data_IF_182390185165
#
_entry.id   IF_182390185165
#
_cell.length_a   1.000
_cell.length_b   1.000
_cell.length_c   1.000
_cell.angle_alpha   90.00
_cell.angle_beta   90.00
_cell.angle_gamma   90.00
#
_symmetry.space_group_name_H-M   'P 1'
#
loop_
_entity.id
_entity.type
_entity.pdbx_description
1 polymer ?
#
# COMPACT_ATOMS: atom_id res chain seq x y z
N UNK A 1 18.95 -6.31 -12.90
CA UNK A 1 19.28 -7.66 -13.57
C UNK A 1 19.62 -8.41 -12.56
N UNK A 2 19.20 -9.83 -12.39
CA UNK A 2 20.61 -10.36 -11.27
C UNK A 2 21.59 -10.86 -12.25
N UNK A 3 22.44 -10.51 -12.21
CA UNK A 3 23.97 -11.04 -12.96
C UNK A 3 24.37 -12.36 -12.32
N UNK A 4 25.09 -13.09 -12.50
CA UNK A 4 26.19 -14.35 -11.99
C UNK A 4 27.12 -13.97 -10.73
N UNK A 5 27.76 -12.72 -10.62
CA UNK A 5 28.03 -12.40 -9.45
C UNK A 5 27.09 -11.99 -8.11
N UNK A 6 25.73 -11.59 -7.76
CA UNK A 6 24.68 -11.47 -7.27
C UNK A 6 24.80 -13.19 -6.39
N UNK A 7 24.75 -12.87 -5.45
CA UNK A 7 24.75 -14.19 -4.61
C UNK A 7 23.13 -14.22 -3.68
N UNK A 8 22.19 -15.61 -3.99
CA UNK A 8 21.30 -15.47 -3.64
C UNK A 8 21.13 -16.60 -2.60
N UNK A 9 20.49 -15.88 -1.31
CA UNK A 9 20.33 -16.93 -0.38
C UNK A 9 19.77 -17.19 0.38
N UNK A 10 18.76 -18.56 1.02
CA UNK A 10 17.88 -18.97 2.09
C UNK A 10 18.39 -18.27 3.47
N UNK A 11 17.81 -17.46 4.02
CA UNK A 11 18.37 -17.06 5.38
C UNK A 11 17.70 -17.47 6.42
N UNK A 12 16.57 -17.81 6.68
CA UNK A 12 15.15 -18.60 7.47
C UNK A 12 14.10 -18.61 7.53
N UNK A 13 13.36 -19.47 7.63
CA UNK A 13 11.72 -19.57 7.20
C UNK A 13 11.75 -19.35 5.44
N UNK A 14 10.81 -18.37 5.39
CA UNK A 14 10.16 -17.92 4.09
C UNK A 14 11.07 -16.80 3.81
N UNK A 15 12.58 -16.63 4.09
CA UNK A 15 12.56 -14.95 3.63
C UNK A 15 14.33 -15.37 3.33
N UNK A 16 14.65 -14.91 2.03
CA UNK A 16 15.66 -14.73 1.08
C UNK A 16 16.58 -13.38 1.50
N UNK A 17 17.77 -13.59 0.66
CA UNK A 17 18.64 -12.53 1.03
C UNK A 17 19.37 -12.32 -0.23
N UNK A 18 19.95 -11.56 -1.15
CA UNK A 18 20.45 -10.92 -2.48
C UNK A 18 21.36 -10.33 -2.25
N UNK A 19 22.65 -10.59 -2.05
CA UNK A 19 23.51 -9.91 -2.38
C UNK A 19 24.44 -9.43 -3.56
N UNK A 20 23.62 -7.97 -4.10
CA UNK A 20 24.11 -7.71 -5.61
C UNK A 20 25.26 -6.17 -4.68
N UNK A 21 26.41 -6.38 -6.38
CA UNK A 21 27.52 -5.65 -6.28
C UNK A 21 26.69 -4.77 -7.12
N UNK A 22 26.58 -3.35 -6.91
CA UNK A 22 26.41 -2.22 -7.52
C UNK A 22 26.97 -1.18 -6.89
N UNK A 23 27.48 -0.07 -8.21
CA UNK A 23 28.32 1.09 -8.15
C UNK A 23 26.72 2.27 -8.08
N UNK A 24 25.51 1.98 -8.37
CA UNK A 24 24.21 3.01 -8.19
C UNK A 24 23.35 2.19 -7.29
N UNK A 25 22.85 2.94 -6.69
CA UNK A 25 21.68 2.45 -5.55
C UNK A 25 20.17 2.91 -6.22
N UNK A 26 19.86 3.34 -7.31
CA UNK A 26 18.80 2.89 -8.38
C UNK A 26 18.32 2.00 -8.90
N UNK A 27 19.62 1.32 -8.89
CA UNK A 27 19.44 -0.29 -9.60
C UNK A 27 19.29 -1.34 -8.69
N UNK A 28 19.31 -0.98 -7.08
CA UNK A 28 18.68 -1.54 -6.68
C UNK A 28 17.27 -1.81 -5.89
N UNK A 29 16.75 -0.69 -6.31
CA UNK A 29 15.11 -0.17 -6.48
C UNK A 29 14.76 -0.85 -7.59
N UNK A 30 15.14 -0.79 -8.69
CA UNK A 30 14.61 -1.76 -9.75
C UNK A 30 14.68 -3.23 -9.83
N UNK A 31 15.94 -3.01 -9.22
CA UNK A 31 15.79 -5.03 -8.72
C UNK A 31 15.05 -5.43 -8.07
N UNK A 32 14.42 -4.76 -7.23
CA UNK A 32 13.11 -5.42 -6.44
C UNK A 32 12.21 -4.86 -6.61
N UNK A 33 11.98 -4.10 -7.64
CA UNK A 33 10.36 -3.68 -8.22
C UNK A 33 10.25 -4.78 -8.98
N UNK A 34 11.59 -5.09 -9.88
CA UNK A 34 11.15 -6.05 -11.32
C UNK A 34 10.72 -7.36 -10.49
N UNK A 35 11.53 -7.74 -9.00
CA UNK A 35 11.60 -9.23 -8.35
C UNK A 35 9.93 -8.88 -8.18
N UNK A 36 9.54 -7.93 -7.40
CA UNK A 36 7.61 -8.07 -7.11
C UNK A 36 6.98 -8.19 -8.35
N UNK A 37 7.38 -7.45 -9.28
CA UNK A 37 6.33 -7.63 -10.60
C UNK A 37 6.49 -9.33 -10.81
N UNK A 38 7.41 -9.25 -11.00
CA UNK A 38 7.68 -11.06 -11.67
C UNK A 38 7.20 -12.03 -10.70
N UNK A 39 6.67 -11.69 -9.50
CA UNK A 39 6.63 -12.99 -8.48
C UNK A 39 4.79 -12.57 -8.30
N UNK A 40 4.38 -11.43 -8.58
CA UNK A 40 2.71 -11.36 -8.54
C UNK A 40 2.34 -11.71 -9.89
N UNK A 41 2.90 -12.00 -10.57
CA UNK A 41 2.72 -12.15 -12.44
C UNK A 41 2.58 -13.75 -12.49
N UNK A 42 3.67 -13.97 -11.58
CA UNK A 42 3.80 -15.58 -11.48
C UNK A 42 2.58 -16.46 -10.48
N UNK A 43 2.10 -17.53 -11.33
CA UNK A 43 1.21 -18.08 -10.63
C UNK A 43 1.53 -19.62 -10.12
N UNK A 44 1.87 -19.68 -8.99
CA UNK A 44 2.65 -21.46 -8.69
C UNK A 44 1.35 -22.85 -8.87
N UNK A 45 1.31 -23.44 -9.53
CA UNK A 45 0.61 -24.87 -9.34
C UNK A 45 1.05 -25.56 -7.86
N UNK A 46 -0.17 -25.76 -7.02
CA UNK A 46 0.25 -26.80 -6.26
C UNK A 46 -1.05 -27.79 -6.18
N UNK A 47 -0.63 -28.75 -6.25
CA UNK A 47 -1.99 -30.16 -6.72
C UNK A 47 -2.80 -29.43 -7.71
N UNK A 48 -4.32 -29.02 -7.36
CA UNK A 48 -5.49 -28.26 -8.40
C UNK A 48 -5.23 -27.00 -8.33
N UNK A 49 -4.60 -26.27 -7.15
CA UNK A 49 -4.94 -25.01 -6.53
C UNK A 49 -3.85 -24.27 -7.60
N UNK A 50 -4.28 -23.19 -8.16
CA UNK A 50 -3.05 -21.98 -8.15
C UNK A 50 -3.36 -20.80 -7.80
N UNK A 51 -1.70 -21.01 -6.53
CA UNK A 51 -1.20 -20.21 -5.80
C UNK A 51 -0.80 -18.52 -6.30
N UNK A 52 -1.01 -17.47 -5.95
CA UNK A 52 -0.04 -16.27 -6.43
C UNK A 52 0.59 -16.32 -5.41
N UNK A 53 1.81 -15.42 -5.50
CA UNK A 53 3.10 -15.54 -4.33
C UNK A 53 3.16 -13.66 -4.44
N UNK A 54 3.26 -12.90 -2.99
CA UNK A 54 3.25 -11.31 -3.34
C UNK A 54 4.74 -11.49 -1.99
N UNK A 55 5.95 -10.83 -3.07
CA UNK A 55 6.92 -10.31 -2.05
C UNK A 55 6.83 -8.61 -1.53
N UNK A 56 7.15 -9.54 -0.37
CA UNK A 56 8.11 -8.24 0.37
C UNK A 56 9.60 -7.91 0.56
N UNK A 57 9.93 -6.87 0.10
CA UNK A 57 11.28 -6.63 -0.53
C UNK A 57 11.95 -5.46 0.89
N UNK A 58 12.74 -5.25 1.06
CA UNK A 58 13.65 -4.30 1.51
C UNK A 58 15.38 -4.14 1.08
N UNK A 59 15.24 -3.20 1.02
CA UNK A 59 16.90 -3.00 0.43
C UNK A 59 17.63 -1.99 1.61
N UNK A 60 19.17 -2.16 0.72
CA UNK A 60 20.46 -1.06 2.06
C UNK A 60 21.11 -1.34 1.05
N UNK A 61 22.02 -0.71 1.14
CA UNK A 61 23.26 -0.53 0.53
C UNK A 61 24.44 -0.45 1.76
N UNK A 62 25.89 -1.44 1.76
CA UNK A 62 26.53 -1.45 2.46
C UNK A 62 27.58 -0.59 2.90
N UNK A 63 28.06 -0.46 3.98
CA UNK A 63 28.67 1.13 4.74
C UNK A 63 29.82 0.39 5.22
N UNK A 64 30.86 1.59 5.79
CA UNK A 64 32.18 0.90 5.65
C UNK A 64 32.53 0.35 7.17
N UNK A 65 31.20 1.16 7.98
CA UNK A 65 31.23 0.47 10.00
C UNK A 65 30.17 -0.65 9.66
N UNK A 66 29.58 -0.84 8.75
CA UNK A 66 28.16 -1.95 9.06
C UNK A 66 28.64 -3.06 9.45
N UNK A 67 28.21 -3.39 10.22
CA UNK A 67 28.42 -5.23 10.79
C UNK A 67 27.29 -6.02 9.65
N UNK A 68 27.35 -7.04 9.74
CA UNK A 68 26.24 -8.01 8.82
C UNK A 68 25.03 -8.30 9.29
N UNK A 69 25.04 -8.12 10.65
CA UNK A 69 24.00 -8.73 11.35
C UNK A 69 22.94 -6.79 11.57
N UNK A 70 23.64 -5.74 11.38
CA UNK A 70 23.09 -4.30 11.42
C UNK A 70 22.63 -4.16 9.86
N UNK A 71 23.32 -4.38 8.96
CA UNK A 71 22.94 -4.41 7.29
C UNK A 71 21.66 -5.36 7.18
N UNK A 72 21.63 -6.49 8.11
CA UNK A 72 20.48 -7.49 7.92
C UNK A 72 19.25 -6.69 8.78
N UNK A 73 19.33 -6.70 9.80
CA UNK A 73 18.61 -5.80 10.49
C UNK A 73 17.76 -4.31 9.72
N UNK A 74 18.49 -3.52 9.11
CA UNK A 74 18.63 -2.37 8.36
C UNK A 74 17.57 -2.92 6.95
N UNK A 75 17.94 -3.94 6.46
CA UNK A 75 16.93 -4.00 5.26
C UNK A 75 15.82 -5.10 5.15
N UNK A 76 15.56 -5.58 6.72
CA UNK A 76 14.26 -5.92 7.67
C UNK A 76 13.63 -5.18 7.76
N UNK A 77 13.85 -4.04 8.60
CA UNK A 77 13.31 -2.79 9.25
C UNK A 77 12.90 -2.27 7.42
N UNK A 78 13.52 -1.92 6.75
CA UNK A 78 13.17 -1.49 5.21
C UNK A 78 11.76 -2.18 4.81
N UNK A 79 12.15 -3.32 4.73
CA UNK A 79 10.97 -4.00 4.09
C UNK A 79 9.51 -4.05 4.75
N UNK A 80 9.72 -3.89 6.39
CA UNK A 80 8.18 -4.17 7.35
C UNK A 80 7.57 -2.92 6.70
N UNK A 81 8.21 -1.61 7.13
CA UNK A 81 8.11 -0.34 6.92
C UNK A 81 7.47 -0.48 5.24
N UNK A 82 7.67 -0.88 4.01
CA UNK A 82 7.24 -1.33 2.77
C UNK A 82 5.93 -1.78 2.56
N UNK A 83 5.90 -2.79 3.91
CA UNK A 83 4.74 -4.06 4.20
C UNK A 83 3.31 -3.07 4.97
N UNK A 84 4.05 -2.03 5.22
CA UNK A 84 3.14 -1.34 6.46
C UNK A 84 1.52 -0.90 5.18
N UNK A 85 0.57 -1.22 5.02
CA UNK A 85 -0.62 -0.98 4.05
C UNK A 85 -0.35 0.78 3.97
N UNK A 86 -0.25 1.10 3.04
CA UNK A 86 -1.17 2.82 3.10
C UNK A 86 -2.32 2.71 3.08
N UNK A 87 -2.75 3.50 4.27
CA UNK A 87 -3.96 3.26 4.78
C UNK A 87 -4.74 3.59 4.44
N UNK A 88 -6.17 3.15 4.10
CA UNK A 88 -7.50 3.22 3.08
C UNK A 88 -7.40 4.36 2.86
N UNK A 89 -7.27 5.83 2.13
CA UNK A 89 -7.98 6.76 2.36
C UNK A 89 -8.82 6.55 3.43
N UNK A 90 -8.25 7.80 4.24
CA UNK A 90 -9.66 7.72 5.33
C UNK A 90 -11.12 8.22 4.74
N UNK A 91 -11.79 7.60 4.81
CA UNK A 91 -13.67 7.73 4.18
C UNK A 91 -13.53 9.04 4.11
N UNK A 92 -13.57 9.86 3.15
CA UNK A 92 -14.33 11.26 2.61
C UNK A 92 -15.39 11.17 3.78
N UNK A 93 -15.38 12.60 4.83
CA UNK A 93 -16.08 12.40 5.82
C UNK A 93 -17.27 13.54 4.64
N UNK A 94 -18.62 12.38 5.09
CA UNK A 94 -19.65 13.27 4.37
C UNK A 94 -19.34 15.02 4.08
N UNK A 95 -18.72 15.64 3.33
CA UNK A 95 -19.51 17.01 3.30
C UNK A 95 -20.75 16.96 3.35
N UNK A 96 -20.97 17.90 4.77
CA UNK A 96 -21.81 18.65 4.89
C UNK A 96 -22.55 19.58 4.21
N UNK A 97 -23.10 18.80 3.25
CA UNK A 97 -23.85 19.93 2.25
C UNK A 97 -24.77 20.81 3.12
N UNK A 98 -24.35 22.44 3.41
CA UNK A 98 -24.98 23.76 3.80
C UNK A 98 -26.07 23.53 3.08
N UNK A 99 -26.95 23.11 3.98
CA UNK A 99 -28.28 23.09 3.47
C UNK A 99 -28.96 24.60 3.86
N UNK A 100 -28.49 25.20 2.35
CA UNK A 100 -29.48 26.42 2.57
C UNK A 100 -30.63 26.64 2.77
N UNK A 101 -30.86 26.89 3.97
CA UNK A 101 -32.51 27.19 4.33
C UNK A 101 -33.09 28.08 3.49
N UNK A 102 -33.83 27.88 2.47
CA UNK A 102 -34.42 28.61 1.35
C UNK A 102 -36.14 28.12 2.52
N UNK A 103 -35.94 29.25 3.37
CA UNK A 103 -37.24 29.98 3.77
C UNK A 103 -38.28 29.83 2.62
N UNK A 104 -39.20 29.18 2.48
CA UNK A 104 -40.38 29.01 1.63
C UNK A 104 -41.55 30.08 2.19
N UNK A 105 -41.40 30.87 2.21
CA UNK A 105 -43.01 32.07 2.38
C UNK A 105 -43.64 31.85 1.85
N UNK A 106 -44.85 30.82 2.67
CA UNK A 106 -46.18 29.95 2.61
C UNK A 106 -47.01 31.00 2.28
N UNK A 107 -47.26 31.66 0.80
CA UNK A 107 -48.25 32.27 0.75
C UNK A 107 -49.66 31.64 0.71
N UNK A 108 -49.97 31.57 2.15
CA UNK A 108 -51.52 30.94 2.21
C UNK A 108 -52.49 32.17 1.74
N UNK A 109 -53.34 31.58 0.30
CA UNK A 109 -54.59 32.16 -0.69
C UNK A 109 -55.36 32.39 1.30
N UNK A 110 -56.41 33.46 0.70
CA UNK A 110 -57.21 33.96 2.14
C UNK A 110 -58.60 32.88 1.72
N UNK A 111 -59.40 32.90 2.29
CA UNK A 111 -61.10 32.64 2.59
C UNK A 111 -62.04 31.65 1.62
N UNK A 112 -62.50 30.82 2.72
CA UNK A 112 -63.60 30.98 3.35
C UNK A 112 -64.22 30.03 4.49
N UNK A 113 -65.13 30.18 5.41
CA UNK A 113 -65.63 29.27 6.11
C UNK A 113 -66.42 30.62 7.26
N UNK A 114 -67.76 31.16 6.80
CA UNK A 114 -68.88 31.19 7.64
C UNK A 114 -69.44 30.32 8.10
N UNK A 115 -69.23 30.52 9.95
CA UNK A 115 -70.43 30.12 10.81
C UNK A 115 -70.64 30.96 11.97
N UNK A 116 -71.15 31.68 11.91
CA UNK A 116 -72.62 31.41 12.94
C UNK A 116 -72.16 31.30 14.05
N UNK A 117 -72.44 32.45 15.04
CA UNK A 117 -73.76 32.68 16.36
C UNK A 117 -73.96 33.68 16.91
N UNK A 118 -74.73 34.74 17.33
CA UNK A 118 -74.81 36.03 18.51
C UNK A 118 -74.05 37.40 17.82
#
# INVERSE_FOLDING_TARGET
MICTSNIIGRWHGARFIVIAKTANKSLILLLADKLKALAAETKFAIGEEMVSIRLAIGHTVSQDYDTVDYLIERAIKDSLERRAPEAPPAPEKPQADKATVVSRQRKESGFHSASSRR
#
